data_IF_614913604521
#
_entry.id   IF_614913604521
#
_cell.length_a   1.000
_cell.length_b   1.000
_cell.length_c   1.000
_cell.angle_alpha   90.00
_cell.angle_beta   90.00
_cell.angle_gamma   90.00
#
_symmetry.space_group_name_H-M   'P 1'
#
loop_
_entity.id
_entity.type
_entity.pdbx_description
1 polymer ?
#
# COMPACT_ATOMS: atom_id res chain seq x y z
N UNK A 1 16.82 7.52 21.19
CA UNK A 1 17.52 5.77 21.41
C UNK A 1 17.89 5.04 20.41
N UNK A 2 18.85 4.37 20.42
CA UNK A 2 19.00 3.62 18.59
C UNK A 2 18.42 2.44 19.27
N UNK A 3 17.75 1.88 18.26
CA UNK A 3 17.81 0.34 18.20
C UNK A 3 17.73 -0.64 16.84
N UNK A 4 18.15 -1.85 16.92
CA UNK A 4 18.16 -2.34 15.87
C UNK A 4 17.01 -3.10 15.60
N UNK A 5 16.67 -3.14 13.83
CA UNK A 5 15.38 -3.42 13.34
C UNK A 5 15.92 -4.25 11.97
N UNK A 6 16.45 -5.94 12.24
CA UNK A 6 17.06 -6.59 11.34
C UNK A 6 18.18 -5.71 10.66
N UNK A 7 18.70 -5.59 9.91
CA UNK A 7 20.10 -5.43 9.09
C UNK A 7 20.02 -3.85 9.75
N UNK A 8 18.76 -3.04 9.85
CA UNK A 8 18.89 -1.86 9.93
C UNK A 8 18.83 -0.56 11.30
N UNK A 9 19.11 0.33 11.42
CA UNK A 9 19.43 0.70 12.45
C UNK A 9 18.10 2.00 12.61
N UNK A 10 17.43 1.76 14.03
CA UNK A 10 16.51 3.23 14.17
C UNK A 10 16.27 4.11 15.07
N UNK A 11 16.68 5.16 15.27
CA UNK A 11 16.81 6.15 16.10
C UNK A 11 15.57 7.12 16.64
N UNK A 12 15.30 6.95 17.61
CA UNK A 12 14.20 7.51 18.08
C UNK A 12 14.08 8.76 19.07
N UNK A 13 13.42 9.53 19.37
CA UNK A 13 12.92 9.95 20.45
C UNK A 13 12.66 9.57 21.55
N UNK A 14 13.42 9.55 22.94
CA UNK A 14 13.74 8.70 24.09
C UNK A 14 12.31 9.25 24.87
N UNK A 15 11.42 10.33 24.24
CA UNK A 15 10.31 11.11 25.62
C UNK A 15 8.51 10.42 24.67
N UNK A 16 9.32 10.72 23.79
CA UNK A 16 7.64 10.57 22.92
C UNK A 16 7.90 9.36 21.68
N UNK A 17 8.86 8.61 22.02
CA UNK A 17 8.87 7.68 21.17
C UNK A 17 9.32 7.90 19.31
N UNK A 18 8.94 9.00 18.93
CA UNK A 18 9.00 9.29 17.41
C UNK A 18 10.27 9.06 16.76
N UNK A 19 10.20 8.29 15.85
CA UNK A 19 11.29 7.96 15.11
C UNK A 19 11.59 9.16 14.32
N UNK A 20 13.37 9.29 14.03
CA UNK A 20 13.98 10.49 14.04
C UNK A 20 14.89 10.31 12.75
N UNK A 21 15.28 9.16 12.49
CA UNK A 21 15.89 8.66 11.65
C UNK A 21 16.25 6.97 11.29
N UNK A 22 16.20 6.21 9.76
CA UNK A 22 16.77 5.39 10.07
C UNK A 22 18.47 4.87 9.07
N UNK A 23 18.87 4.33 9.18
CA UNK A 23 19.80 4.06 8.85
C UNK A 23 20.13 2.62 8.22
N UNK A 24 20.40 2.31 7.08
CA UNK A 24 20.12 0.93 6.59
C UNK A 24 21.49 0.28 6.28
N UNK A 25 21.64 -1.30 6.92
CA UNK A 25 23.31 -2.08 7.31
C UNK A 25 23.70 -1.25 7.97
N UNK A 26 23.57 -0.42 9.19
CA UNK A 26 24.22 -0.17 10.16
C UNK A 26 23.73 -0.91 11.75
N UNK A 27 25.10 -1.06 12.33
CA UNK A 27 24.43 -1.38 13.68
C UNK A 27 24.38 -0.51 14.64
N UNK A 28 23.52 -0.88 15.56
CA UNK A 28 23.67 0.36 16.42
C UNK A 28 24.14 0.07 17.39
N UNK A 29 24.74 -0.73 17.67
CA UNK A 29 26.07 -0.63 18.21
C UNK A 29 26.90 0.38 18.18
N UNK A 30 27.40 0.41 17.11
CA UNK A 30 27.87 1.91 16.74
C UNK A 30 27.47 2.96 16.20
N UNK A 31 26.36 3.05 16.64
CA UNK A 31 25.99 4.75 16.74
C UNK A 31 25.50 5.17 18.08
N UNK A 32 26.41 6.51 18.37
CA UNK A 32 26.18 6.67 19.32
C UNK A 32 24.70 7.96 19.24
N UNK A 33 23.66 7.60 20.20
CA UNK A 33 22.52 8.51 20.81
C UNK A 33 23.18 10.44 20.98
N UNK A 34 24.17 10.29 21.38
CA UNK A 34 24.57 11.44 22.03
C UNK A 34 25.04 12.49 20.68
N UNK A 35 25.13 11.82 19.22
CA UNK A 35 25.85 12.74 18.40
C UNK A 35 24.90 13.10 17.44
N UNK A 36 23.57 12.81 17.55
CA UNK A 36 22.19 13.38 16.81
C UNK A 36 21.87 14.57 17.77
N UNK A 37 21.85 15.74 18.07
CA UNK A 37 21.79 16.97 18.96
C UNK A 37 20.80 17.62 17.93
N UNK A 38 19.51 17.93 17.87
CA UNK A 38 18.00 18.49 17.61
C UNK A 38 19.00 19.86 16.58
N UNK A 39 19.75 20.10 15.86
CA UNK A 39 20.21 21.12 15.09
C UNK A 39 19.52 21.03 13.37
N UNK A 40 19.07 21.59 12.99
CA UNK A 40 18.20 22.61 11.73
C UNK A 40 19.69 22.38 10.72
N UNK A 41 19.40 21.30 9.70
CA UNK A 41 20.12 21.74 8.20
C UNK A 41 20.64 22.79 7.67
N UNK A 42 21.43 24.02 8.46
CA UNK A 42 21.54 25.18 7.51
C UNK A 42 22.75 24.98 6.22
N UNK A 43 22.26 24.60 5.28
CA UNK A 43 23.09 24.39 3.94
C UNK A 43 23.19 25.96 3.25
N UNK A 44 24.61 26.23 3.37
CA UNK A 44 24.90 26.89 2.58
C UNK A 44 24.58 27.73 1.03
N UNK A 45 24.21 28.95 1.12
CA UNK A 45 23.40 29.02 -0.95
C UNK A 45 24.90 28.89 -1.54
N UNK A 46 24.71 28.31 -2.76
CA UNK A 46 26.31 28.03 -3.64
C UNK A 46 26.47 29.24 -4.35
N UNK A 47 27.76 30.18 -4.14
CA UNK A 47 28.06 31.23 -4.86
C UNK A 47 27.83 30.79 -6.38
N UNK A 48 28.25 31.79 -7.25
CA UNK A 48 27.74 30.99 -9.03
C UNK A 48 29.09 31.07 -9.44
N UNK A 49 29.00 30.05 -10.57
CA UNK A 49 30.27 29.46 -11.08
C UNK A 49 31.02 30.56 -12.55
N UNK A 50 31.80 30.85 -12.93
CA UNK A 50 32.20 31.49 -13.88
C UNK A 50 32.26 30.43 -15.21
N UNK A 51 31.78 31.01 -16.45
CA UNK A 51 31.27 30.86 -17.42
C UNK A 51 32.66 29.71 -18.00
N UNK A 52 32.84 28.53 -19.03
CA UNK A 52 33.83 27.98 -19.31
C UNK A 52 33.71 27.70 -20.45
N UNK A 53 34.09 27.73 -21.74
CA UNK A 53 33.76 27.51 -23.11
C UNK A 53 33.56 26.21 -23.33
N UNK A 54 32.94 25.87 -24.36
CA UNK A 54 32.61 24.61 -24.77
C UNK A 54 33.55 23.38 -24.82
N UNK A 55 33.41 22.54 -23.96
CA UNK A 55 34.09 21.06 -23.86
C UNK A 55 33.16 20.02 -24.59
N UNK A 56 33.64 18.97 -25.71
CA UNK A 56 33.02 18.05 -25.96
C UNK A 56 31.80 17.12 -24.85
N UNK A 57 31.07 17.03 -24.95
CA UNK A 57 30.12 16.16 -24.22
C UNK A 57 30.57 15.46 -23.41
N UNK A 58 30.41 15.85 -21.96
CA UNK A 58 30.88 14.68 -21.17
C UNK A 58 30.20 13.45 -21.12
N UNK A 59 31.14 12.09 -21.34
CA UNK A 59 29.99 11.33 -21.01
C UNK A 59 29.00 11.29 -19.90
N UNK A 60 27.76 10.54 -19.79
CA UNK A 60 26.79 10.70 -18.91
C UNK A 60 27.21 10.62 -17.63
N UNK A 61 27.17 11.29 -16.68
CA UNK A 61 27.93 11.77 -15.31
C UNK A 61 26.95 10.02 -14.22
N UNK A 62 27.67 9.79 -13.59
CA UNK A 62 27.25 8.72 -12.53
C UNK A 62 25.99 8.94 -12.13
N UNK A 63 24.59 8.33 -12.06
CA UNK A 63 23.44 8.74 -11.71
C UNK A 63 23.87 9.16 -10.05
N UNK A 64 23.04 10.17 -9.84
CA UNK A 64 23.63 10.30 -8.65
C UNK A 64 23.00 9.83 -7.77
N UNK A 65 23.95 9.20 -6.31
CA UNK A 65 23.82 8.66 -5.60
C UNK A 65 22.48 8.70 -4.41
N UNK A 66 21.65 7.42 -4.54
CA UNK A 66 20.47 7.12 -4.22
C UNK A 66 20.19 7.77 -3.13
N UNK A 67 19.58 9.35 -3.20
CA UNK A 67 18.82 9.44 -1.92
C UNK A 67 17.58 8.92 -1.93
N UNK A 68 17.65 7.47 -1.18
CA UNK A 68 16.33 6.56 -1.12
C UNK A 68 15.35 7.99 0.01
N UNK A 69 14.41 8.02 -0.95
CA UNK A 69 13.30 8.89 -0.68
C UNK A 69 12.71 7.73 -0.21
N UNK A 70 12.09 7.81 1.24
CA UNK A 70 10.99 6.41 1.55
C UNK A 70 9.78 6.35 0.82
N UNK A 71 9.60 5.09 0.53
CA UNK A 71 8.75 4.37 -1.14
C UNK A 71 7.51 5.34 -0.60
N UNK A 72 7.42 6.19 -1.66
CA UNK A 72 6.02 6.86 -1.72
C UNK A 72 5.49 5.91 -2.08
N UNK A 73 3.91 6.07 -1.64
CA UNK A 73 2.76 5.42 -1.88
C UNK A 73 3.18 4.74 -2.94
N UNK A 74 3.10 3.27 -3.31
CA UNK A 74 3.25 2.86 -5.11
C UNK A 74 2.17 3.09 -5.57
N UNK A 75 1.83 3.70 -6.29
CA UNK A 75 0.42 3.78 -7.28
C UNK A 75 0.81 3.00 -8.35
N UNK A 76 0.05 1.76 -8.59
CA UNK A 76 0.70 1.06 -9.56
C UNK A 76 -0.58 1.78 -10.44
N UNK A 77 -0.16 2.08 -11.85
CA UNK A 77 -1.08 2.31 -13.12
C UNK A 77 -1.48 0.97 -13.68
N UNK A 78 -2.82 0.96 -14.18
CA UNK A 78 -3.37 -0.30 -14.59
C UNK A 78 -3.06 0.37 -16.14
N UNK A 79 -2.42 -0.49 -17.17
CA UNK A 79 -1.99 -0.09 -18.26
C UNK A 79 -3.35 -0.15 -19.09
N UNK A 80 -4.22 -1.31 -18.75
CA UNK A 80 -5.43 -1.40 -19.74
C UNK A 80 -6.85 -1.00 -18.82
N UNK A 81 -7.67 -0.42 -19.29
CA UNK A 81 -9.14 -0.52 -19.13
C UNK A 81 -9.71 -1.59 -18.30
N UNK A 82 -10.11 -1.10 -16.75
CA UNK A 82 -10.82 -2.65 -16.27
C UNK A 82 -12.20 -3.41 -16.75
N UNK A 83 -12.47 -2.41 -17.58
CA UNK A 83 -13.56 -2.92 -18.52
C UNK A 83 -14.83 -2.50 -17.83
N UNK A 84 -16.07 -2.95 -18.93
CA UNK A 84 -17.49 -2.32 -18.26
C UNK A 84 -18.58 -3.19 -17.92
N UNK A 85 -17.95 -4.58 -17.78
CA UNK A 85 -18.70 -5.67 -17.49
C UNK A 85 -18.11 -6.81 -16.54
N UNK A 86 -18.89 -7.81 -15.85
CA UNK A 86 -18.12 -8.69 -14.92
C UNK A 86 -17.31 -9.87 -15.41
N UNK A 87 -17.81 -10.14 -16.64
CA UNK A 87 -16.67 -11.06 -17.64
C UNK A 87 -15.17 -10.29 -17.92
N UNK A 88 -15.58 -9.12 -18.04
CA UNK A 88 -14.11 -8.14 -18.81
C UNK A 88 -13.50 -7.92 -17.67
N UNK A 89 -13.80 -7.33 -16.27
CA UNK A 89 -13.18 -6.94 -15.31
C UNK A 89 -11.50 -7.86 -15.01
N UNK A 90 -10.97 -6.77 -15.27
CA UNK A 90 -9.41 -6.96 -14.93
C UNK A 90 -9.08 -7.46 -13.23
N UNK A 91 -8.31 -8.17 -13.39
CA UNK A 91 -8.05 -8.70 -12.12
C UNK A 91 -6.85 -7.91 -11.00
N UNK A 92 -6.95 -7.76 -9.85
CA UNK A 92 -6.09 -7.36 -8.89
C UNK A 92 -5.57 -8.07 -7.87
N UNK A 93 -4.67 -7.78 -7.33
CA UNK A 93 -4.20 -8.13 -5.82
C UNK A 93 -4.43 -7.36 -4.85
N UNK A 94 -5.11 -8.23 -3.75
CA UNK A 94 -4.95 -7.63 -2.68
C UNK A 94 -3.92 -7.92 -1.24
N UNK A 95 -3.66 -7.04 -0.29
CA UNK A 95 -2.48 -7.15 0.52
C UNK A 95 -2.64 -6.51 1.94
N UNK A 96 -2.17 -6.74 2.76
CA UNK A 96 -2.59 -6.10 4.28
C UNK A 96 -1.61 -5.04 4.72
N UNK A 97 -1.46 -4.32 3.19
CA UNK A 97 -0.55 -3.22 3.40
C UNK A 97 -1.88 -3.02 2.01
N UNK A 98 -1.57 -0.97 2.14
CA UNK A 98 -2.12 -0.47 1.63
C UNK A 98 -2.01 -0.19 -0.15
N UNK A 99 -2.75 -1.26 -0.82
CA UNK A 99 -2.40 -1.40 -2.81
C UNK A 99 -3.33 -0.14 -3.01
N UNK A 100 -2.74 0.51 -4.12
CA UNK A 100 -2.92 1.79 -4.88
C UNK A 100 -3.31 1.61 -6.32
N UNK A 101 -4.54 1.71 -6.99
CA UNK A 101 -4.17 2.06 -8.41
C UNK A 101 -5.29 2.99 -9.11
N UNK A 102 -4.37 3.61 -10.25
CA UNK A 102 -4.98 4.43 -10.40
C UNK A 102 -5.93 4.06 -12.10
N UNK A 103 -6.80 4.59 -12.48
CA UNK A 103 -7.73 4.89 -13.72
C UNK A 103 -8.83 6.06 -13.77
N UNK A 104 -9.32 5.98 -14.75
CA UNK A 104 -10.39 6.90 -15.00
C UNK A 104 -11.72 6.21 -15.41
N UNK A 105 -12.85 6.64 -15.18
CA UNK A 105 -14.45 6.25 -15.62
C UNK A 105 -14.86 7.38 -15.78
N UNK A 106 -16.04 7.03 -16.85
CA UNK A 106 -17.27 8.00 -17.30
C UNK A 106 -17.35 8.73 -18.64
N UNK A 107 -18.27 9.02 -19.19
CA UNK A 107 -18.15 9.62 -20.37
C UNK A 107 -18.79 7.49 -21.48
N UNK A 108 -17.82 7.53 -22.65
CA UNK A 108 -18.11 6.28 -23.09
C UNK A 108 -17.24 4.95 -22.27
N UNK A 109 -16.53 5.04 -21.30
CA UNK A 109 -16.06 4.28 -20.32
C UNK A 109 -17.37 4.37 -19.06
N UNK A 110 -18.78 3.54 -19.03
CA UNK A 110 -19.49 3.54 -18.32
C UNK A 110 -19.40 2.94 -16.79
N UNK A 111 -18.57 2.11 -16.63
CA UNK A 111 -17.75 1.79 -15.72
C UNK A 111 -16.83 0.46 -15.73
N UNK A 112 -15.88 0.84 -14.25
CA UNK A 112 -14.42 0.13 -14.27
C UNK A 112 -15.15 -1.14 -13.11
N UNK A 113 -14.62 -2.39 -13.61
CA UNK A 113 -14.65 -3.80 -13.20
C UNK A 113 -13.42 -3.77 -12.92
N UNK A 114 -13.03 -4.65 -11.37
CA UNK A 114 -12.03 -5.16 -11.21
C UNK A 114 -12.62 -6.73 -10.28
N UNK A 115 -11.48 -7.47 -10.28
CA UNK A 115 -11.70 -8.91 -9.87
C UNK A 115 -10.63 -9.19 -9.02
N UNK A 116 -10.87 -10.08 -7.93
CA UNK A 116 -9.98 -10.59 -6.74
C UNK A 116 -10.50 -11.66 -6.08
N UNK A 117 -9.76 -12.92 -5.71
CA UNK A 117 -10.17 -13.67 -4.70
C UNK A 117 -9.50 -13.44 -3.62
N UNK A 118 -10.44 -14.34 -2.43
CA UNK A 118 -10.17 -14.02 -1.07
C UNK A 118 -10.23 -15.66 -0.19
N UNK A 119 -8.89 -15.86 0.35
CA UNK A 119 -8.20 -17.42 0.10
C UNK A 119 -9.93 -18.05 2.30
N UNK A 120 -9.67 -16.91 2.24
CA UNK A 120 -10.16 -16.66 3.70
C UNK A 120 -11.39 -15.50 4.30
N UNK A 121 -11.81 -15.71 5.42
CA UNK A 121 -12.73 -14.75 5.65
C UNK A 121 -11.32 -12.96 6.06
N UNK A 122 -11.94 -11.72 5.45
CA UNK A 122 -11.06 -10.63 5.52
C UNK A 122 -12.20 -9.58 6.04
N UNK A 123 -11.25 -8.61 6.79
CA UNK A 123 -11.71 -7.26 6.83
C UNK A 123 -10.94 -6.54 5.82
N UNK A 124 -12.38 -6.01 5.06
CA UNK A 124 -12.35 -5.25 3.92
C UNK A 124 -12.06 -3.81 3.39
N UNK A 125 -11.36 -3.24 3.76
CA UNK A 125 -10.97 -1.46 3.43
C UNK A 125 -10.87 -1.29 2.47
N UNK A 126 -11.73 -0.37 1.66
CA UNK A 126 -11.32 0.61 0.33
C UNK A 126 -11.34 2.08 0.13
N UNK A 127 -10.69 2.58 0.15
CA UNK A 127 -11.07 4.12 -0.61
C UNK A 127 -10.89 4.47 -1.93
N UNK A 128 -11.66 5.03 -2.52
CA UNK A 128 -11.70 6.19 -3.72
C UNK A 128 -11.08 7.50 -3.19
N UNK A 129 -10.01 7.86 -3.99
CA UNK A 129 -9.49 9.74 -3.73
C UNK A 129 -9.47 9.89 -5.30
N UNK A 130 -9.09 11.21 -5.35
CA UNK A 130 -8.58 12.29 -6.48
C UNK A 130 -9.51 12.18 -7.43
N UNK A 131 -10.58 11.75 -6.86
CA UNK A 131 -12.13 12.30 -7.36
C UNK A 131 -12.19 13.59 -8.37
N UNK A 132 -12.11 14.02 -9.30
CA UNK A 132 -12.90 15.15 -9.82
C UNK A 132 -13.99 15.83 -9.91
N UNK A 133 -14.76 13.91 -10.10
CA UNK A 133 -16.23 13.94 -9.72
C UNK A 133 -16.65 12.65 -9.03
N UNK A 134 -18.09 12.76 -8.83
CA UNK A 134 -18.34 12.05 -7.85
C UNK A 134 -19.03 10.56 -8.79
N UNK A 135 -17.92 9.63 -7.81
CA UNK A 135 -17.78 7.75 -8.08
C UNK A 135 -18.11 7.36 -6.80
N UNK A 136 -19.37 6.31 -7.17
CA UNK A 136 -19.61 4.89 -6.55
C UNK A 136 -19.17 4.25 -6.79
N UNK A 137 -18.93 3.41 -5.59
CA UNK A 137 -18.07 2.10 -5.78
C UNK A 137 -19.27 1.02 -4.59
N UNK A 138 -19.05 -0.28 -5.63
CA UNK A 138 -20.05 -1.41 -4.63
C UNK A 138 -18.71 -2.44 -4.75
N UNK A 139 -18.83 -3.34 -4.02
CA UNK A 139 -18.62 -4.90 -3.79
C UNK A 139 -19.47 -5.71 -4.34
N UNK A 140 -19.36 -6.42 -5.01
CA UNK A 140 -20.03 -7.53 -5.76
C UNK A 140 -19.66 -9.15 -5.30
N UNK A 141 -20.56 -10.45 -5.68
CA UNK A 141 -20.54 -11.43 -6.03
C UNK A 141 -19.95 -11.66 -7.05
N UNK A 142 -19.92 -13.06 -7.13
CA UNK A 142 -19.42 -14.08 -8.87
C UNK A 142 -21.26 -13.77 -9.58
N UNK A 143 -21.72 -13.66 -8.85
CA UNK A 143 -23.32 -13.22 -9.44
C UNK A 143 -23.74 -11.84 -9.94
N UNK A 144 -22.94 -11.23 -9.37
CA UNK A 144 -23.07 -9.54 -9.71
C UNK A 144 -24.10 -8.83 -8.56
N UNK A 145 -24.56 -9.72 -7.27
CA UNK A 145 -25.21 -8.93 -6.13
C UNK A 145 -24.30 -8.15 -5.43
N UNK A 146 -24.73 -6.98 -4.96
CA UNK A 146 -24.39 -5.86 -4.05
C UNK A 146 -23.67 -6.91 -2.59
N UNK A 147 -22.82 -6.89 -2.20
CA UNK A 147 -22.33 -7.62 -1.00
C UNK A 147 -21.89 -6.49 0.00
N UNK A 148 -21.42 -5.42 -0.14
CA UNK A 148 -20.83 -4.38 0.07
C UNK A 148 -21.33 -3.01 -0.69
N UNK A 149 -21.42 -1.95 -0.28
CA UNK A 149 -21.91 -0.27 -0.67
C UNK A 149 -21.35 0.80 -0.22
N UNK A 150 -20.58 1.71 -1.43
CA UNK A 150 -19.23 2.47 -0.40
C UNK A 150 -20.76 3.69 -0.29
N UNK A 151 -19.84 4.29 1.50
CA UNK A 151 -20.49 4.98 1.70
C UNK A 151 -19.82 6.57 1.06
N UNK A 152 -20.53 7.52 0.64
CA UNK A 152 -19.95 8.71 0.10
C UNK A 152 -20.33 9.75 1.11
N UNK A 153 -18.64 10.42 1.42
CA UNK A 153 -18.22 11.49 2.02
C UNK A 153 -17.43 12.40 1.39
N UNK A 154 -18.02 13.21 1.16
CA UNK A 154 -17.31 14.69 0.48
C UNK A 154 -16.06 14.26 -0.83
N UNK A 155 -16.86 13.59 -1.85
CA UNK A 155 -16.43 12.91 -3.02
C UNK A 155 -15.50 12.32 -3.01
N UNK A 156 -15.29 11.05 -1.45
CA UNK A 156 -14.37 10.08 -1.31
C UNK A 156 -15.42 8.83 -1.29
N UNK A 157 -15.32 7.90 -1.82
CA UNK A 157 -15.79 6.55 -1.54
C UNK A 157 -15.55 5.78 -0.70
N UNK A 158 -16.01 5.05 0.50
CA UNK A 158 -15.38 4.33 1.23
C UNK A 158 -16.16 3.13 1.64
N UNK A 159 -15.84 1.79 1.69
CA UNK A 159 -16.21 0.53 1.77
C UNK A 159 -15.10 0.43 2.95
N UNK A 160 -15.66 -0.45 4.36
CA UNK A 160 -14.91 -1.13 4.99
C UNK A 160 -16.30 -2.41 5.85
N UNK A 161 -15.95 -3.65 5.36
CA UNK A 161 -16.76 -4.46 6.02
C UNK A 161 -16.25 -5.44 6.10
N UNK A 162 -16.70 -7.00 6.28
CA UNK A 162 -16.37 -8.17 6.17
C UNK A 162 -16.51 -8.91 5.09
N UNK A 163 -15.75 -9.77 4.54
CA UNK A 163 -15.81 -10.54 3.25
C UNK A 163 -15.66 -11.65 3.52
N UNK A 164 -16.45 -12.68 3.60
CA UNK A 164 -16.06 -14.27 3.49
C UNK A 164 -14.97 -14.76 2.67
N UNK A 165 -13.93 -16.14 2.21
CA UNK A 165 -12.97 -16.59 1.56
C UNK A 165 -14.31 -16.78 0.07
N UNK A 166 -13.84 -16.04 -0.66
CA UNK A 166 -14.54 -16.24 -2.13
C UNK A 166 -14.20 -15.22 -3.19
N UNK A 167 -14.96 -15.69 -4.64
CA UNK A 167 -14.50 -14.43 -5.80
C UNK A 167 -15.36 -13.48 -5.91
N UNK A 168 -15.23 -12.43 -5.89
CA UNK A 168 -15.64 -11.28 -5.74
C UNK A 168 -14.95 -9.85 -6.52
N UNK A 169 -16.39 -8.88 -6.91
CA UNK A 169 -16.11 -7.87 -8.18
C UNK A 169 -15.73 -6.69 -7.30
N UNK A 170 -14.98 -5.53 -7.53
CA UNK A 170 -15.23 -4.23 -7.40
C UNK A 170 -16.33 -3.61 -8.46
N UNK A 171 -17.36 -2.77 -8.66
CA UNK A 171 -17.74 -1.76 -9.78
C UNK A 171 -17.67 -0.90 -9.44
N UNK A 172 -17.09 0.17 -10.28
CA UNK A 172 -16.99 1.93 -10.18
C UNK A 172 -17.71 2.34 -11.14
N UNK A 173 -18.84 3.24 -10.78
CA UNK A 173 -19.28 4.33 -11.85
C UNK A 173 -19.05 5.44 -11.84
N UNK A 174 -19.96 6.65 -12.75
CA UNK A 174 -19.68 7.72 -12.11
C UNK A 174 -20.74 8.13 -13.44
N UNK A 175 -21.47 9.82 -13.15
CA UNK A 175 -22.21 10.15 -14.04
C UNK A 175 -21.30 11.22 -14.77
N UNK A 176 -19.89 11.41 -14.63
CA UNK A 176 -19.43 12.67 -15.61
C UNK A 176 -17.70 12.07 -15.36
N UNK A 177 -17.39 12.25 -16.50
CA UNK A 177 -15.74 11.64 -16.09
C UNK A 177 -14.79 11.98 -15.24
N UNK A 178 -13.89 10.93 -14.60
CA UNK A 178 -13.34 11.30 -13.43
C UNK A 178 -12.30 10.37 -13.58
N UNK A 179 -10.89 10.80 -13.17
CA UNK A 179 -9.89 10.19 -12.62
C UNK A 179 -10.09 9.88 -11.10
N UNK A 180 -9.54 8.35 -10.74
CA UNK A 180 -9.58 7.77 -9.44
C UNK A 180 -8.10 7.25 -9.14
N UNK A 181 -8.41 7.57 -7.45
CA UNK A 181 -7.11 6.78 -6.97
C UNK A 181 -7.93 5.04 -6.05
N UNK A 182 -8.15 4.45 -6.88
CA UNK A 182 -8.43 2.89 -5.98
C UNK A 182 -7.31 2.52 -4.76
N UNK A 183 -8.08 2.91 -3.47
CA UNK A 183 -6.56 2.26 -2.38
C UNK A 183 -7.73 1.36 -1.71
N UNK A 184 -6.83 0.44 -1.95
CA UNK A 184 -7.37 -1.29 -1.14
C UNK A 184 -6.55 -1.98 0.10
N UNK A 185 -7.01 -2.61 1.27
CA UNK A 185 -6.79 -3.47 1.93
C UNK A 185 -7.24 -4.59 2.67
N UNK A 186 -6.51 -5.61 2.86
CA UNK A 186 -7.37 -6.62 3.39
C UNK A 186 -7.01 -6.77 4.59
N UNK A 187 -7.35 -6.85 5.94
CA UNK A 187 -7.00 -7.60 7.20
C UNK A 187 -7.90 -9.02 7.58
N UNK A 188 -6.72 -10.27 7.26
CA UNK A 188 -7.47 -11.64 7.36
C UNK A 188 -8.09 -11.58 9.11
N UNK A 189 -9.61 -12.04 9.05
CA UNK A 189 -9.65 -12.50 10.18
C UNK A 189 -9.61 -14.23 10.63
N UNK A 190 -8.36 -14.41 11.66
CA UNK A 190 -8.33 -15.60 11.84
C UNK A 190 -9.37 -16.12 12.94
N UNK A 191 -10.47 -16.97 12.69
CA UNK A 191 -11.56 -17.36 14.02
C UNK A 191 -10.38 -18.16 15.40
N UNK A 192 -10.26 -17.39 16.15
CA UNK A 192 -10.04 -17.40 17.80
C UNK A 192 -8.60 -17.17 17.66
N UNK A 193 -7.98 -16.26 17.08
CA UNK A 193 -6.60 -15.48 17.10
C UNK A 193 -7.36 -13.65 17.67
N UNK A 194 -7.06 -13.41 18.56
CA UNK A 194 -7.12 -12.12 19.06
C UNK A 194 -5.88 -11.18 19.11
N UNK A 195 -5.50 -10.27 17.88
CA UNK A 195 -4.45 -9.52 17.79
C UNK A 195 -4.05 -8.59 19.57
N UNK A 196 -4.72 -8.60 20.10
CA UNK A 196 -4.57 -7.49 20.75
C UNK A 196 -3.73 -7.51 21.96
N UNK A 197 -2.53 -8.58 21.74
CA UNK A 197 -1.39 -8.94 22.25
C UNK A 197 -1.46 -9.08 24.20
N UNK A 198 -2.76 -9.15 24.30
CA UNK A 198 -2.78 -9.47 26.09
C UNK A 198 -2.66 -10.96 26.38
N UNK A 199 -3.33 -11.78 25.48
CA UNK A 199 -3.29 -12.85 25.51
C UNK A 199 -1.44 -13.73 25.19
N UNK A 200 -0.94 -14.55 25.86
CA UNK A 200 0.43 -14.69 25.81
C UNK A 200 -0.41 -16.35 24.88
N UNK A 201 -0.18 -16.33 23.73
CA UNK A 201 -0.50 -17.12 22.89
C UNK A 201 0.22 -18.25 22.95
N UNK A 202 -0.68 -19.56 22.59
CA UNK A 202 -0.19 -20.96 22.66
C UNK A 202 0.39 -20.81 21.37
N UNK A 203 1.49 -21.86 21.21
CA UNK A 203 2.03 -21.61 19.55
C UNK A 203 1.55 -21.97 18.63
N UNK A 204 -0.02 -22.92 19.34
CA UNK A 204 -0.95 -23.26 17.74
C UNK A 204 -1.80 -22.10 17.61
N UNK A 205 -1.12 -20.86 17.86
CA UNK A 205 -1.70 -19.59 17.03
C UNK A 205 -0.50 -19.57 15.68
N UNK A 206 0.47 -19.48 15.96
CA UNK A 206 1.40 -19.73 14.82
C UNK A 206 1.35 -20.22 13.61
N UNK A 207 1.02 -21.29 13.92
CA UNK A 207 0.45 -22.68 12.64
C UNK A 207 -0.45 -22.12 12.08
N UNK A 208 -1.51 -21.65 12.73
CA UNK A 208 -2.60 -20.63 11.98
C UNK A 208 -2.24 -19.82 11.03
N UNK A 209 -1.10 -18.91 11.66
CA UNK A 209 -0.58 -17.85 10.53
C UNK A 209 0.43 -18.34 9.55
N UNK A 210 0.81 -19.88 9.44
CA UNK A 210 1.36 -20.41 8.44
C UNK A 210 0.56 -20.59 7.10
N UNK A 211 -0.85 -20.46 7.07
CA UNK A 211 -1.55 -20.44 6.63
C UNK A 211 -1.93 -19.54 5.38
N UNK A 212 -1.51 -18.27 5.97
CA UNK A 212 -1.62 -16.71 5.55
C UNK A 212 -0.23 -16.72 4.42
N UNK A 213 0.64 -17.78 4.54
CA UNK A 213 1.97 -17.26 3.88
C UNK A 213 1.84 -18.12 2.36
N UNK A 214 1.47 -19.48 2.18
CA UNK A 214 1.30 -20.96 1.49
C UNK A 214 0.41 -19.92 0.39
N UNK A 215 0.91 -18.66 0.17
CA UNK A 215 0.06 -18.40 -1.51
C UNK A 215 1.50 -19.48 -2.59
N UNK A 216 2.34 -20.25 -2.00
CA UNK A 216 3.02 -20.47 -3.04
C UNK A 216 3.94 -21.60 -2.47
N UNK A 217 3.04 -22.90 -2.04
CA UNK A 217 3.93 -24.59 -2.20
C UNK A 217 2.93 -25.54 -2.50
N UNK A 218 3.19 -25.65 -3.44
CA UNK A 218 2.45 -27.08 -3.89
C UNK A 218 3.10 -28.35 -2.43
N UNK A 219 2.32 -28.75 -1.54
CA UNK A 219 2.69 -30.16 -1.28
C UNK A 219 2.28 -30.27 0.68
N UNK A 220 1.60 -31.09 0.80
CA UNK A 220 1.22 -32.37 1.79
C UNK A 220 2.19 -31.64 3.56
N UNK A 221 1.41 -31.93 4.31
CA UNK A 221 1.53 -32.55 5.57
C UNK A 221 0.23 -32.74 6.56
N UNK A 222 0.15 -34.26 6.45
CA UNK A 222 -0.79 -34.52 7.52
C UNK A 222 0.01 -34.81 8.71
N UNK A 223 -0.93 -33.92 9.60
CA UNK A 223 -0.47 -34.99 11.01
C UNK A 223 -2.05 -34.94 11.91
#
# INVERSE_FOLDING_TARGET
MVSQRGEDSVVSDRTTGAILGIFQGIDASTLDASQFTSILLNIPTPSPLPSVPDLPSPSPAPAPSLFILPPAAEVTPIETDPGNTLETASSISLASNTRTFSQSVGGSDVADYYKFSLGATNTFELSLTGLTALATVDVLDEEGNVVLNGQLNNNTSVISGELPGGAYRLRITSNAPTNYLLNTRITPQIPGVTTDGTATGNFSDLAKMTALVAGDVNGIMTI
#
